data_IF_274612493008
#
_entry.id   IF_274612493008
#
_cell.length_a   1.000
_cell.length_b   1.000
_cell.length_c   1.000
_cell.angle_alpha   90.00
_cell.angle_beta   90.00
_cell.angle_gamma   90.00
#
_symmetry.space_group_name_H-M   'P 1'
#
loop_
_entity.id
_entity.type
_entity.pdbx_description
1 polymer ?
#
# COMPACT_ATOMS: atom_id res chain seq x y z
N UNK A 1 0.60 -18.36 10.09
CA UNK A 1 -0.97 -18.38 11.58
C UNK A 1 -0.35 -17.09 12.52
N UNK A 2 -1.76 -16.15 12.00
CA UNK A 2 -1.29 -14.68 12.91
C UNK A 2 -1.56 -15.47 13.96
N UNK A 3 -0.89 -15.27 15.65
CA UNK A 3 -1.62 -15.41 16.56
C UNK A 3 -2.51 -14.66 17.17
N UNK A 4 -3.76 -15.04 17.41
CA UNK A 4 -4.60 -14.63 18.02
C UNK A 4 -4.47 -13.75 19.35
N UNK A 5 -3.36 -14.19 20.20
CA UNK A 5 -3.10 -13.58 21.45
C UNK A 5 -2.29 -12.32 21.45
N UNK A 6 -1.73 -11.64 20.44
CA UNK A 6 -1.52 -10.38 20.41
C UNK A 6 -2.38 -9.32 20.91
N UNK A 7 -1.82 -9.34 22.02
CA UNK A 7 -2.90 -8.30 22.81
C UNK A 7 -2.86 -6.93 22.91
N UNK A 8 -3.23 -7.14 21.19
CA UNK A 8 -3.45 -5.74 20.80
C UNK A 8 -4.70 -5.55 20.57
N UNK A 9 -5.74 -4.84 21.65
CA UNK A 9 -7.05 -4.58 21.53
C UNK A 9 -7.57 -3.67 20.76
N UNK A 10 -8.61 -3.48 19.83
CA UNK A 10 -9.00 -3.16 18.89
C UNK A 10 -9.32 -1.60 19.93
N UNK A 11 -9.31 -0.53 19.38
CA UNK A 11 -9.54 0.53 20.10
C UNK A 11 -11.16 0.99 19.40
N UNK A 12 -11.95 0.58 20.54
CA UNK A 12 -13.35 0.51 20.45
C UNK A 12 -14.00 1.91 20.08
N UNK A 13 -13.46 3.06 20.95
CA UNK A 13 -14.05 4.17 21.01
C UNK A 13 -13.80 4.79 19.84
N UNK A 14 -12.17 4.91 19.24
CA UNK A 14 -12.28 5.31 17.67
C UNK A 14 -12.57 4.64 16.64
N UNK A 15 -12.47 2.94 16.53
CA UNK A 15 -13.61 2.25 15.88
C UNK A 15 -15.28 2.63 15.40
N UNK A 16 -15.91 2.85 16.56
CA UNK A 16 -16.96 3.47 16.79
C UNK A 16 -17.45 4.71 15.89
N UNK A 17 -16.55 5.57 16.77
CA UNK A 17 -16.67 7.20 16.03
C UNK A 17 -16.76 7.32 14.50
N UNK A 18 -14.91 6.73 14.28
CA UNK A 18 -14.78 6.67 12.82
C UNK A 18 -15.81 6.18 11.69
N UNK A 19 -16.49 5.04 12.15
CA UNK A 19 -17.36 4.50 10.93
C UNK A 19 -18.87 5.43 11.27
N UNK A 20 -19.46 5.73 12.17
CA UNK A 20 -20.80 6.34 12.52
C UNK A 20 -20.33 8.17 11.69
N UNK A 21 -18.93 8.26 11.71
CA UNK A 21 -18.52 9.29 10.91
C UNK A 21 -18.44 9.27 9.33
N UNK A 22 -18.03 8.81 8.81
CA UNK A 22 -17.48 8.11 7.48
C UNK A 22 -18.90 7.72 6.91
N UNK A 23 -19.58 6.64 7.81
CA UNK A 23 -20.49 5.85 6.63
C UNK A 23 -21.95 6.18 7.42
N UNK A 24 -22.99 6.01 6.07
CA UNK A 24 -24.65 5.75 6.22
C UNK A 24 -24.61 4.75 7.71
N UNK A 25 -25.44 5.08 8.35
CA UNK A 25 -26.06 3.72 9.56
C UNK A 25 -26.04 2.76 9.03
N UNK A 26 -26.84 2.05 8.09
CA UNK A 26 -27.00 0.75 7.91
C UNK A 26 -25.45 -0.09 7.64
N UNK A 27 -24.38 0.87 6.80
CA UNK A 27 -23.26 0.44 7.02
C UNK A 27 -22.13 0.59 7.95
N UNK A 28 -22.35 1.68 8.99
CA UNK A 28 -21.47 2.25 10.00
C UNK A 28 -21.76 0.66 11.05
N UNK A 29 -22.44 0.41 11.06
CA UNK A 29 -23.00 -1.01 11.97
C UNK A 29 -22.57 -2.41 11.66
N UNK A 30 -22.01 -2.51 10.87
CA UNK A 30 -21.13 -3.59 10.02
C UNK A 30 -20.09 -3.29 10.25
N UNK A 31 -19.00 -2.26 11.22
CA UNK A 31 -17.98 -1.86 11.34
C UNK A 31 -16.54 -2.48 10.23
N UNK A 32 -16.95 -1.49 8.97
CA UNK A 32 -16.42 -2.01 7.73
C UNK A 32 -14.65 -1.52 7.86
N UNK A 33 -14.72 -0.62 9.36
CA UNK A 33 -13.27 -0.24 9.21
C UNK A 33 -12.75 -0.26 10.85
N UNK A 34 -12.09 -1.50 11.04
CA UNK A 34 -11.36 -1.51 12.36
C UNK A 34 -9.95 -0.88 12.91
N UNK A 35 -9.90 -0.66 13.98
CA UNK A 35 -8.78 0.79 14.11
C UNK A 35 -8.27 0.23 15.46
N UNK A 36 -6.82 -0.39 15.64
CA UNK A 36 -6.10 -0.50 16.46
C UNK A 36 -5.40 0.92 17.15
N UNK A 37 -4.68 0.43 18.30
CA UNK A 37 -3.60 1.31 18.57
C UNK A 37 -3.64 3.15 18.68
N UNK A 38 -2.67 4.32 18.30
CA UNK A 38 -2.81 5.36 18.73
C UNK A 38 -3.12 5.76 17.22
N UNK A 39 -4.17 6.40 16.81
CA UNK A 39 -4.13 6.92 15.51
C UNK A 39 -4.73 8.04 15.94
N UNK A 40 -4.92 9.35 15.17
CA UNK A 40 -5.26 10.61 15.18
C UNK A 40 -5.75 10.84 14.12
N UNK A 41 -6.82 11.45 13.86
CA UNK A 41 -7.59 11.91 13.01
C UNK A 41 -7.62 13.45 12.42
N UNK A 42 -7.21 14.45 11.92
CA UNK A 42 -6.93 15.70 11.54
C UNK A 42 -8.12 15.76 11.30
N UNK A 43 -8.55 15.64 10.26
CA UNK A 43 -9.65 15.95 9.21
C UNK A 43 -10.81 14.97 9.15
N UNK A 44 -12.19 15.39 9.36
CA UNK A 44 -13.13 14.56 8.85
C UNK A 44 -14.16 15.32 7.57
N UNK A 45 -13.91 15.91 6.85
CA UNK A 45 -14.13 16.68 5.70
C UNK A 45 -14.17 16.04 4.48
N UNK A 46 -13.60 14.52 4.37
CA UNK A 46 -13.30 14.10 3.27
C UNK A 46 -14.56 12.93 3.16
N UNK A 47 -14.36 12.18 2.45
CA UNK A 47 -15.40 10.83 2.14
C UNK A 47 -14.45 9.54 1.75
N UNK A 48 -15.54 8.40 2.49
CA UNK A 48 -14.54 7.47 2.20
C UNK A 48 -15.58 6.62 1.80
N UNK A 49 -15.38 6.20 0.13
CA UNK A 49 -15.98 4.99 -0.83
C UNK A 49 -15.62 3.76 -0.95
N UNK A 50 -16.51 2.87 -0.88
CA UNK A 50 -15.75 1.15 -1.23
C UNK A 50 -16.29 0.78 -2.16
N UNK A 51 -15.22 -0.05 -3.15
CA UNK A 51 -15.30 -0.72 -3.91
C UNK A 51 -16.25 -2.33 -4.07
N UNK A 52 -17.12 -2.46 -2.76
CA UNK A 52 -17.82 -3.81 -2.73
C UNK A 52 -18.30 -3.24 -1.58
N UNK A 53 -19.23 -4.01 -1.60
CA UNK A 53 -20.33 -3.87 -0.12
C UNK A 53 -19.59 -3.88 1.30
N UNK A 54 -19.98 -2.67 1.94
CA UNK A 54 -18.98 -2.81 3.21
C UNK A 54 -19.67 -3.61 4.22
N UNK A 55 -18.33 -4.36 4.77
CA UNK A 55 -18.41 -5.78 5.82
C UNK A 55 -17.81 -5.46 6.45
N UNK A 56 -17.85 -6.44 7.65
CA UNK A 56 -16.82 -6.07 8.89
C UNK A 56 -15.32 -6.18 8.52
N UNK A 57 -14.65 -5.47 9.22
CA UNK A 57 -13.27 -5.06 9.30
C UNK A 57 -12.48 -5.32 7.28
N UNK A 58 -12.86 -5.07 6.65
CA UNK A 58 -12.65 -4.85 5.29
C UNK A 58 -11.35 -3.58 5.05
N UNK A 59 -11.24 -2.73 6.53
CA UNK A 59 -10.19 -1.69 6.43
C UNK A 59 -9.77 -2.05 7.59
N UNK A 60 -8.07 -2.61 8.20
CA UNK A 60 -7.97 -2.84 8.92
C UNK A 60 -6.70 -1.78 9.30
N UNK A 61 -6.66 -0.75 10.22
CA UNK A 61 -5.82 0.79 10.79
C UNK A 61 -4.91 0.11 11.75
N UNK A 62 -3.71 0.51 11.89
CA UNK A 62 -2.64 0.03 12.65
C UNK A 62 -2.98 -1.34 13.75
N UNK A 63 -2.62 -2.23 12.88
CA UNK A 63 -2.13 -3.56 12.63
C UNK A 63 -0.68 -3.42 13.54
N UNK A 64 -0.32 -4.14 14.09
CA UNK A 64 1.15 -4.30 14.54
C UNK A 64 1.12 -5.86 14.26
N UNK A 65 2.43 -6.03 14.24
CA UNK A 65 3.37 -7.43 14.34
C UNK A 65 3.64 -7.50 15.85
N UNK A 66 3.36 -8.21 16.61
CA UNK A 66 3.47 -8.48 18.20
C UNK A 66 5.14 -8.13 18.45
N UNK A 67 5.98 -8.59 17.69
CA UNK A 67 7.54 -8.35 18.20
C UNK A 67 8.09 -7.20 17.76
N UNK A 68 7.30 -6.37 16.96
CA UNK A 68 7.96 -4.84 16.39
C UNK A 68 7.32 -3.74 17.56
N UNK A 69 7.13 -3.85 18.77
CA UNK A 69 6.58 -2.30 19.48
C UNK A 69 7.24 -1.37 18.69
N UNK A 70 7.06 -0.32 18.14
CA UNK A 70 7.69 1.28 17.89
C UNK A 70 6.27 1.55 18.47
N UNK A 71 6.56 2.81 18.79
CA UNK A 71 5.48 3.45 19.66
C UNK A 71 5.21 5.15 18.36
N UNK A 72 5.40 4.54 17.02
CA UNK A 72 4.99 5.47 16.19
C UNK A 72 3.28 5.81 16.25
N UNK A 73 3.31 7.19 16.11
CA UNK A 73 1.64 7.85 16.38
C UNK A 73 1.25 7.97 14.72
N UNK A 74 0.10 7.17 14.07
CA UNK A 74 -0.48 7.28 13.13
C UNK A 74 -1.46 8.75 12.94
N UNK A 75 -1.14 9.31 11.55
CA UNK A 75 -1.74 10.50 11.21
C UNK A 75 -3.14 10.58 10.23
N UNK A 76 -3.78 10.81 9.95
CA UNK A 76 -4.88 10.98 8.92
C UNK A 76 -5.49 11.89 8.61
N UNK A 77 -4.99 12.98 7.54
CA UNK A 77 -5.76 13.80 7.18
C UNK A 77 -7.06 13.84 5.84
N UNK A 78 -8.01 13.57 5.83
CA UNK A 78 -8.86 13.31 4.89
C UNK A 78 -9.78 14.75 4.62
N UNK A 79 -9.59 15.13 3.63
CA UNK A 79 -9.96 16.31 3.41
C UNK A 79 -10.58 15.54 1.85
N UNK A 80 -9.94 14.86 1.03
CA UNK A 80 -10.45 14.50 -0.22
C UNK A 80 -11.25 13.58 -0.36
N UNK A 81 -10.95 12.07 -0.89
CA UNK A 81 -11.36 11.00 -1.12
C UNK A 81 -10.41 9.67 -0.38
N UNK A 82 -11.35 8.62 0.06
CA UNK A 82 -10.62 7.65 0.12
C UNK A 82 -11.55 6.12 -0.17
N UNK A 83 -10.91 5.68 -1.35
CA UNK A 83 -11.69 5.04 -2.07
C UNK A 83 -10.98 3.20 -1.51
N UNK A 84 -11.69 2.20 -1.03
CA UNK A 84 -11.33 1.17 -0.26
C UNK A 84 -12.04 -0.13 -0.60
N UNK A 85 -10.97 -0.91 -0.92
CA UNK A 85 -11.56 -2.29 -1.44
C UNK A 85 -11.72 -3.39 -0.49
N UNK A 86 -11.97 -4.82 -0.25
CA UNK A 86 -11.96 -5.95 0.38
C UNK A 86 -10.54 -6.33 1.06
N UNK A 87 -10.62 -6.02 2.09
CA UNK A 87 -9.19 -6.73 2.83
C UNK A 87 -7.91 -6.07 2.62
N UNK A 88 -8.34 -4.74 2.85
CA UNK A 88 -6.93 -3.30 2.84
C UNK A 88 -6.28 -3.66 4.88
N UNK A 89 -4.85 -3.88 4.39
CA UNK A 89 -4.04 -3.82 5.94
C UNK A 89 -3.39 -2.62 6.05
N UNK A 90 -3.67 -1.78 7.09
CA UNK A 90 -2.67 -0.55 6.96
C UNK A 90 -1.96 -0.76 8.45
N UNK A 91 -0.42 -0.50 8.13
CA UNK A 91 0.26 -1.01 9.63
C UNK A 91 0.34 0.59 10.41
N UNK A 92 1.12 -0.29 11.42
CA UNK A 92 1.30 1.38 12.22
C UNK A 92 2.14 2.38 11.58
N UNK A 93 2.04 4.32 12.51
CA UNK A 93 2.93 5.02 12.03
C UNK A 93 2.85 5.30 10.56
N UNK A 94 1.81 4.85 9.89
CA UNK A 94 0.94 5.62 8.53
C UNK A 94 0.65 7.10 9.15
N UNK A 95 1.27 8.15 7.77
CA UNK A 95 0.95 9.10 7.79
C UNK A 95 0.21 9.31 6.26
N UNK A 96 -0.92 9.59 6.59
CA UNK A 96 -1.61 9.74 5.04
C UNK A 96 -2.49 10.99 5.38
N UNK A 97 -2.47 11.71 4.04
CA UNK A 97 -2.56 13.10 3.67
C UNK A 97 -3.53 13.22 2.49
N UNK A 98 -4.78 13.44 2.53
CA UNK A 98 -5.59 13.31 1.11
C UNK A 98 -6.54 14.74 1.20
N UNK A 99 -5.54 15.30 0.36
CA UNK A 99 -6.35 17.22 -0.22
C UNK A 99 -7.67 16.88 -1.03
N UNK A 100 -8.36 18.13 -0.78
CA UNK A 100 -9.90 18.43 -0.97
C UNK A 100 -10.12 17.71 -2.28
N UNK A 101 -9.30 18.07 -3.60
CA UNK A 101 -9.97 17.21 -4.60
C UNK A 101 -8.98 16.14 -5.33
N UNK A 102 -8.44 15.51 -3.62
CA UNK A 102 -7.84 14.60 -4.58
C UNK A 102 -8.60 12.92 -3.94
N UNK A 103 -7.89 11.91 -4.56
CA UNK A 103 -8.52 10.44 -4.50
C UNK A 103 -6.98 9.51 -4.12
N UNK A 104 -7.07 8.87 -3.15
CA UNK A 104 -6.50 7.46 -2.25
C UNK A 104 -7.28 6.79 -2.92
N UNK A 105 -6.90 5.27 -3.64
CA UNK A 105 -7.59 4.38 -4.07
C UNK A 105 -6.53 3.15 -3.47
N UNK A 106 -6.96 2.17 -2.53
CA UNK A 106 -6.40 0.91 -2.19
C UNK A 106 -7.49 -0.40 -2.59
N UNK A 107 -6.92 -0.89 -3.20
CA UNK A 107 -7.83 -2.06 -4.07
C UNK A 107 -7.78 -3.16 -2.84
N UNK A 108 -8.83 -4.31 -3.66
CA UNK A 108 -8.79 -5.61 -2.86
C UNK A 108 -7.24 -5.74 -2.15
N UNK A 109 -6.98 -6.56 -1.31
CA UNK A 109 -6.10 -7.26 -0.40
C UNK A 109 -4.65 -6.17 -0.47
N UNK A 110 -4.72 -5.19 -0.38
CA UNK A 110 -3.53 -4.07 0.12
C UNK A 110 -3.05 -4.10 0.59
N UNK A 111 -1.59 -4.49 0.99
CA UNK A 111 -1.34 -4.44 2.68
C UNK A 111 -0.14 -3.41 2.20
N UNK A 112 -0.31 -2.47 3.74
CA UNK A 112 0.84 -1.19 3.31
C UNK A 112 1.73 -1.46 4.87
N UNK A 113 2.64 -1.36 4.76
CA UNK A 113 3.89 -1.74 6.07
C UNK A 113 3.73 -0.74 7.42
N UNK A 114 4.82 -0.54 7.87
CA UNK A 114 4.60 0.30 8.98
C UNK A 114 5.38 1.40 8.57
N UNK A 115 5.13 2.55 9.26
CA UNK A 115 5.73 4.03 9.07
C UNK A 115 5.92 4.48 6.97
N UNK A 116 4.58 3.64 6.76
CA UNK A 116 4.50 4.82 5.59
C UNK A 116 4.20 6.29 5.20
N UNK A 117 4.22 7.06 4.35
CA UNK A 117 3.81 8.08 4.16
C UNK A 117 2.87 8.08 2.86
N UNK A 118 1.73 8.69 2.84
CA UNK A 118 1.61 8.91 1.71
C UNK A 118 0.67 10.43 1.37
N UNK A 119 0.99 10.83 0.47
CA UNK A 119 0.74 12.46 0.63
C UNK A 119 0.15 12.80 -0.87
N UNK A 120 -0.98 12.81 -1.46
CA UNK A 120 -1.97 12.95 -2.72
C UNK A 120 -2.70 13.97 -2.54
N UNK A 121 -2.41 14.41 -3.48
CA UNK A 121 -3.06 16.24 -4.08
C UNK A 121 -3.59 15.89 -5.02
N UNK A 122 -3.61 14.98 -6.31
CA UNK A 122 -4.11 14.54 -7.17
C UNK A 122 -4.65 12.90 -7.35
N UNK A 123 -3.96 12.06 -7.08
CA UNK A 123 -4.76 10.50 -7.36
C UNK A 123 -3.52 9.51 -6.99
N UNK A 124 -3.85 8.81 -6.25
CA UNK A 124 -2.79 8.01 -6.05
C UNK A 124 -3.59 6.54 -5.58
N UNK A 125 -3.60 5.36 -6.85
CA UNK A 125 -3.88 4.16 -6.98
C UNK A 125 -3.36 3.07 -6.46
N UNK A 126 -3.36 2.55 -6.07
CA UNK A 126 -2.66 1.48 -5.20
C UNK A 126 -3.41 0.07 -5.79
N UNK A 127 -3.35 -0.45 -6.87
CA UNK A 127 -3.29 -2.01 -7.45
C UNK A 127 -3.91 -2.94 -6.68
N UNK A 128 -4.88 -4.41 -6.61
CA UNK A 128 -4.94 -5.14 -5.93
C UNK A 128 -3.91 -6.28 -5.91
N UNK A 129 -3.98 -6.75 -4.70
CA UNK A 129 -2.60 -7.67 -3.81
C UNK A 129 -1.51 -7.15 -4.03
N UNK A 130 -1.28 -5.51 -3.81
CA UNK A 130 0.01 -5.19 -3.62
C UNK A 130 0.44 -4.78 -2.36
N UNK A 131 1.48 -5.25 -2.06
CA UNK A 131 2.47 -5.80 -0.71
C UNK A 131 3.16 -4.28 -1.07
N UNK A 132 3.37 -2.83 0.42
CA UNK A 132 4.23 -2.21 0.80
C UNK A 132 5.00 -2.73 1.69
N UNK A 133 6.07 -2.61 1.81
CA UNK A 133 7.40 -2.36 2.60
C UNK A 133 7.18 -1.37 3.61
N UNK A 134 7.90 -1.27 4.75
CA UNK A 134 8.06 -0.06 5.69
C UNK A 134 8.99 0.80 5.07
N UNK A 135 8.59 1.94 5.81
CA UNK A 135 9.19 3.27 5.40
C UNK A 135 8.89 3.86 4.14
N UNK A 136 8.16 3.36 3.58
CA UNK A 136 8.42 3.62 1.70
C UNK A 136 7.28 5.20 2.07
N UNK A 137 7.38 6.15 0.88
CA UNK A 137 6.71 7.24 0.54
C UNK A 137 5.91 7.49 -1.08
N UNK A 138 4.83 7.84 -0.52
CA UNK A 138 4.22 7.67 -1.66
C UNK A 138 3.54 9.18 -1.72
N UNK A 139 4.52 10.09 -3.16
CA UNK A 139 3.83 11.60 -3.38
C UNK A 139 3.57 11.82 -4.41
N UNK A 140 2.51 12.16 -5.37
CA UNK A 140 2.25 12.64 -6.21
C UNK A 140 2.34 14.41 -6.86
N UNK A 141 2.81 14.71 -5.88
CA UNK A 141 2.97 16.75 -6.19
C UNK A 141 4.73 16.69 -5.63
N UNK A 142 5.23 17.60 -6.50
CA UNK A 142 6.35 18.39 -6.03
C UNK A 142 6.20 19.45 -5.47
N UNK A 143 4.84 19.78 -4.73
CA UNK A 143 4.04 20.99 -3.96
C UNK A 143 4.72 22.52 -4.50
N UNK A 144 5.87 22.47 -5.24
CA UNK A 144 6.29 23.94 -5.78
C UNK A 144 6.38 23.45 -7.65
N UNK A 145 5.54 24.80 -7.66
CA UNK A 145 5.93 25.11 -9.56
C UNK A 145 7.47 25.51 -9.83
N UNK A 146 8.54 25.13 -11.02
CA UNK A 146 9.52 25.20 -11.68
C UNK A 146 9.13 25.61 -12.91
N UNK A 147 10.06 26.44 -13.03
CA UNK A 147 9.89 27.42 -14.72
C UNK A 147 11.67 26.76 -15.23
N UNK A 148 11.22 26.12 -16.30
CA UNK A 148 12.61 26.04 -17.45
C UNK A 148 13.09 28.07 -17.69
N UNK A 149 14.26 28.26 -17.40
CA UNK A 149 14.46 29.96 -17.64
C UNK A 149 15.37 29.68 -19.19
N UNK A 150 14.99 29.30 -19.84
CA UNK A 150 15.36 29.33 -21.13
C UNK A 150 14.01 29.04 -22.78
N UNK A 151 13.30 28.14 -21.69
CA UNK A 151 11.48 28.36 -22.72
C UNK A 151 10.49 29.23 -22.06
N UNK A 152 10.60 29.32 -20.64
CA UNK A 152 9.66 29.48 -19.95
C UNK A 152 8.51 29.14 -19.41
N UNK A 153 8.59 27.73 -19.56
CA UNK A 153 7.52 26.91 -19.86
C UNK A 153 7.46 26.60 -18.41
N UNK A 154 6.20 26.72 -17.62
CA UNK A 154 6.23 25.75 -16.03
C UNK A 154 5.41 25.13 -16.75
N UNK A 155 5.49 23.12 -15.55
CA UNK A 155 4.61 22.31 -15.76
C UNK A 155 3.91 22.09 -13.91
N UNK A 156 2.63 21.27 -14.79
CA UNK A 156 2.07 21.17 -13.34
C UNK A 156 3.30 20.55 -12.24
N UNK A 157 2.75 20.47 -11.37
CA UNK A 157 3.14 20.61 -9.95
C UNK A 157 2.86 18.66 -9.35
N UNK A 158 1.44 18.49 -9.70
CA UNK A 158 0.90 16.95 -9.27
C UNK A 158 0.57 16.23 -10.73
N UNK A 159 0.83 15.01 -10.45
CA UNK A 159 1.03 13.95 -11.84
C UNK A 159 0.28 12.79 -10.81
N UNK A 160 -0.66 12.20 -11.23
CA UNK A 160 -1.04 11.04 -10.63
C UNK A 160 -0.26 9.76 -10.45
N UNK A 161 -0.42 8.81 -9.20
CA UNK A 161 0.41 7.77 -9.44
C UNK A 161 -0.24 6.59 -9.44
N UNK A 162 -0.03 5.67 -10.68
CA UNK A 162 -1.01 4.04 -10.65
C UNK A 162 0.43 2.93 -10.64
N UNK A 163 0.07 2.20 -8.83
CA UNK A 163 0.60 1.20 -8.52
C UNK A 163 -0.41 0.14 -9.26
N UNK A 164 0.21 -0.73 -10.24
CA UNK A 164 -0.46 -2.07 -11.10
C UNK A 164 -0.46 -3.30 -9.55
N UNK A 165 -1.39 -4.22 -10.46
CA UNK A 165 -1.82 -5.10 -9.58
C UNK A 165 -0.71 -6.41 -9.35
N UNK A 166 -1.08 -7.11 -7.86
CA UNK A 166 0.26 -7.42 -7.38
C UNK A 166 1.58 -6.84 -7.59
N UNK A 167 1.83 -6.22 -7.22
CA UNK A 167 3.26 -5.35 -6.92
C UNK A 167 3.53 -6.04 -5.35
N UNK A 168 4.88 -5.78 -5.12
CA UNK A 168 5.47 -5.70 -4.56
C UNK A 168 6.31 -4.85 -3.88
N UNK A 169 6.14 -3.30 -3.36
CA UNK A 169 7.24 -2.51 -3.04
C UNK A 169 8.23 -2.75 -1.90
N UNK A 170 9.28 -2.77 -2.01
CA UNK A 170 10.33 -2.90 -0.90
C UNK A 170 10.05 -1.07 0.34
N UNK A 171 10.49 -1.71 1.28
CA UNK A 171 10.78 -0.85 2.18
C UNK A 171 11.77 0.09 1.86
N UNK A 172 11.94 1.67 2.59
CA UNK A 172 12.50 2.47 2.42
C UNK A 172 12.95 2.90 0.48
N UNK A 173 11.76 2.77 -0.02
CA UNK A 173 11.72 3.36 -1.15
C UNK A 173 10.43 4.77 -1.43
N UNK A 174 10.84 4.98 -3.02
CA UNK A 174 10.26 6.44 -3.05
C UNK A 174 9.22 6.65 -4.33
N UNK A 175 8.09 6.90 -3.78
CA UNK A 175 7.35 6.32 -5.37
C UNK A 175 6.48 8.10 -5.46
N UNK A 176 7.04 8.79 -6.90
CA UNK A 176 6.94 10.14 -6.91
C UNK A 176 5.53 10.00 -7.81
N UNK A 177 5.25 11.28 -8.07
CA UNK A 177 4.18 11.61 -9.25
C UNK A 177 4.79 11.54 -10.57
N UNK A 178 3.56 10.43 -11.42
CA UNK A 178 3.62 10.07 -12.40
C UNK A 178 4.58 8.90 -12.60
N UNK A 179 4.33 7.81 -11.50
CA UNK A 179 4.31 6.67 -11.16
C UNK A 179 3.86 6.04 -11.68
N UNK A 180 3.68 4.99 -12.59
CA UNK A 180 2.61 4.11 -12.83
C UNK A 180 3.54 2.77 -13.93
N UNK A 181 3.51 1.91 -12.88
CA UNK A 181 3.65 0.67 -12.83
C UNK A 181 3.06 -0.91 -13.92
N UNK A 182 3.48 -1.78 -14.47
CA UNK A 182 2.50 -2.44 -14.83
C UNK A 182 2.07 -3.72 -13.63
N UNK A 183 1.40 -4.76 -14.12
CA UNK A 183 1.24 -5.92 -13.14
C UNK A 183 2.41 -6.52 -12.61
N UNK A 184 2.23 -6.96 -11.33
CA UNK A 184 3.75 -8.14 -11.02
C UNK A 184 4.97 -7.22 -10.81
N UNK A 185 5.33 -6.17 -10.92
CA UNK A 185 6.41 -5.32 -11.01
C UNK A 185 6.92 -5.56 -9.24
N UNK A 186 7.94 -5.62 -9.18
CA UNK A 186 8.98 -6.05 -7.88
C UNK A 186 9.69 -4.84 -7.73
N UNK A 187 9.25 -3.49 -6.85
CA UNK A 187 10.52 -2.95 -6.33
C UNK A 187 11.37 -3.04 -5.30
N UNK A 188 13.06 -3.30 -5.59
CA UNK A 188 13.80 -3.27 -4.44
C UNK A 188 13.89 -2.29 -3.64
N UNK A 189 14.04 -3.07 -2.06
CA UNK A 189 14.06 -1.75 -1.72
C UNK A 189 15.82 -2.05 -1.20
N UNK A 190 16.30 -1.23 -0.28
CA UNK A 190 16.06 0.12 -0.21
C UNK A 190 16.73 1.00 -1.40
N UNK A 191 16.02 2.52 -0.87
CA UNK A 191 16.39 3.61 -1.66
C UNK A 191 16.58 3.25 -3.31
N UNK A 192 15.19 2.45 -3.41
CA UNK A 192 14.92 2.45 -4.71
C UNK A 192 13.55 3.92 -5.31
N UNK A 193 13.91 4.22 -6.40
CA UNK A 193 12.59 5.50 -6.69
C UNK A 193 12.11 5.07 -7.76
N UNK A 194 10.74 5.48 -8.21
CA UNK A 194 9.81 5.32 -9.36
C UNK A 194 9.56 6.74 -9.64
N UNK A 195 9.50 7.65 -10.75
CA UNK A 195 8.93 8.77 -11.39
C UNK A 195 8.31 8.57 -12.53
N UNK A 196 8.09 7.34 -13.24
CA UNK A 196 8.03 7.48 -14.46
C UNK A 196 6.55 6.70 -14.80
N UNK A 197 6.38 6.45 -15.84
CA UNK A 197 5.46 5.45 -15.97
C UNK A 197 6.01 4.39 -17.16
N UNK A 198 6.29 3.14 -16.76
CA UNK A 198 6.95 2.33 -17.37
C UNK A 198 5.85 1.26 -17.61
N UNK A 199 4.56 1.52 -17.65
CA UNK A 199 3.70 0.68 -18.51
C UNK A 199 3.82 0.85 -19.80
N UNK A 200 3.75 -0.32 -20.65
CA UNK A 200 4.59 -0.70 -22.27
C UNK A 200 5.55 -0.26 -22.63
N UNK A 201 6.71 -0.29 -21.69
CA UNK A 201 8.14 0.39 -21.36
C UNK A 201 9.27 -0.70 -20.86
N UNK A 202 8.47 -1.52 -20.04
CA UNK A 202 9.03 -2.72 -19.44
C UNK A 202 8.13 -4.28 -19.08
N UNK A 203 8.27 -5.12 -18.86
CA UNK A 203 8.11 -7.07 -18.93
C UNK A 203 6.78 -6.24 -17.30
N UNK A 204 5.89 -7.02 -17.41
CA UNK A 204 5.09 -7.74 -16.36
C UNK A 204 6.02 -8.35 -15.74
N UNK A 205 6.11 -8.56 -14.73
CA UNK A 205 6.56 -9.64 -13.42
C UNK A 205 8.26 -9.45 -13.34
N UNK A 206 8.86 -8.04 -13.26
CA UNK A 206 10.26 -7.79 -13.21
C UNK A 206 10.62 -6.89 -12.43
N UNK A 207 11.75 -7.11 -11.23
CA UNK A 207 11.75 -6.42 -10.54
C UNK A 207 12.78 -5.19 -11.07
N UNK A 208 12.87 -4.05 -10.18
CA UNK A 208 13.49 -2.58 -10.02
C UNK A 208 14.12 -2.38 -9.46
N UNK A 209 15.27 -1.98 -9.91
CA UNK A 209 15.86 -0.98 -8.60
C UNK A 209 16.77 -0.14 -8.58
N UNK A 210 17.53 0.91 -7.84
CA UNK A 210 18.12 2.00 -7.71
C UNK A 210 17.04 3.03 -8.17
N UNK A 211 18.13 4.32 -8.27
CA UNK A 211 17.53 6.12 -8.29
C UNK A 211 17.58 6.54 -9.38
N UNK A 212 17.26 6.74 -10.48
CA UNK A 212 15.96 6.35 -10.94
C UNK A 212 16.03 5.01 -10.95
N UNK A 213 14.88 3.84 -10.81
CA UNK A 213 14.76 2.46 -11.21
C UNK A 213 14.84 2.09 -12.22
N UNK A 214 15.57 1.06 -12.56
CA UNK A 214 16.10 0.36 -13.73
C UNK A 214 15.52 -1.01 -13.84
N UNK A 215 15.19 -1.82 -14.93
CA UNK A 215 15.10 -3.53 -14.62
C UNK A 215 15.85 -4.14 -14.39
N UNK A 216 16.07 -4.68 -13.20
CA UNK A 216 17.14 -5.79 -12.96
C UNK A 216 17.13 -7.07 -13.49
N UNK A 217 16.13 -8.12 -13.25
CA UNK A 217 15.42 -9.01 -13.07
C UNK A 217 14.33 -9.06 -14.24
N UNK A 218 13.89 -9.82 -15.18
CA UNK A 218 12.83 -10.12 -16.03
C UNK A 218 12.13 -11.60 -15.50
N UNK A 219 11.00 -11.79 -15.54
CA UNK A 219 10.25 -12.86 -15.17
C UNK A 219 10.39 -13.72 -13.59
N UNK A 220 10.27 -12.19 -12.98
CA UNK A 220 10.71 -13.05 -11.48
C UNK A 220 8.95 -12.76 -10.88
N UNK A 221 8.31 -13.15 -10.15
CA UNK A 221 6.90 -12.84 -9.13
C UNK A 221 7.32 -13.15 -7.85
N UNK A 222 7.03 -12.48 -6.60
CA UNK A 222 6.66 -12.76 -5.69
C UNK A 222 5.64 -14.03 -5.00
N UNK A 223 6.03 -14.75 -4.05
CA UNK A 223 5.34 -16.00 -3.96
C UNK A 223 4.35 -15.25 -2.17
N UNK A 224 2.87 -15.22 -2.83
CA UNK A 224 2.33 -15.04 -2.01
C UNK A 224 1.17 -16.04 -0.88
N UNK A 225 1.45 -16.94 -1.67
CA UNK A 225 0.33 -18.10 -1.20
C UNK A 225 1.35 -18.92 -0.17
N UNK A 226 0.79 -18.69 1.07
CA UNK A 226 1.53 -18.88 2.86
C UNK A 226 1.22 -20.19 3.45
N UNK A 227 0.88 -21.56 2.43
CA UNK A 227 0.97 -22.46 2.36
C UNK A 227 2.66 -23.27 1.37
N UNK A 228 2.45 -22.33 0.37
CA UNK A 228 3.66 -22.62 0.09
C UNK A 228 4.60 -21.66 0.47
N UNK A 229 4.90 -20.68 1.07
CA UNK A 229 6.30 -19.94 1.79
C UNK A 229 6.28 -20.86 2.82
N UNK A 230 5.45 -21.99 3.44
CA UNK A 230 6.21 -22.80 4.63
C UNK A 230 6.76 -23.81 3.66
N UNK A 231 6.08 -24.41 2.99
CA UNK A 231 6.96 -25.22 2.01
C UNK A 231 8.19 -24.68 1.71
N UNK A 232 8.51 -24.06 1.03
CA UNK A 232 9.74 -23.47 0.73
C UNK A 232 10.80 -22.99 1.99
N UNK A 233 10.04 -22.53 3.14
CA UNK A 233 10.89 -22.20 4.35
C UNK A 233 11.26 -23.83 5.41
N UNK A 234 10.55 -24.72 5.09
CA UNK A 234 11.06 -26.22 5.43
C UNK A 234 11.86 -26.74 4.25
N UNK A 235 11.73 -26.56 3.30
CA UNK A 235 13.06 -27.00 2.23
C UNK A 235 13.84 -26.17 3.04
N UNK A 236 14.22 -25.03 3.20
CA UNK A 236 15.22 -24.39 2.90
C UNK A 236 16.12 -24.58 4.60
N UNK A 237 15.09 -25.30 5.70
CA UNK A 237 15.64 -25.85 6.46
C UNK A 237 16.38 -26.76 6.77
N UNK A 238 16.54 -27.48 5.66
CA UNK A 238 17.25 -29.06 5.72
C UNK A 238 17.78 -28.64 3.88
N UNK A 239 18.05 -27.78 3.55
CA UNK A 239 18.48 -27.84 1.90
C UNK A 239 19.52 -26.55 1.77
N UNK A 240 20.31 -27.11 1.37
CA UNK A 240 21.42 -24.98 0.93
C UNK A 240 21.23 -24.94 -0.71
N UNK A 241 20.12 -26.10 -1.93
CA UNK A 241 19.77 -26.29 -3.27
C UNK A 241 18.88 -25.20 -3.40
N UNK A 242 18.75 -24.51 -4.58
CA UNK A 242 18.01 -24.29 -4.60
C UNK A 242 16.93 -24.87 -5.04
N UNK A 243 15.28 -24.34 -4.34
CA UNK A 243 13.96 -25.00 -4.52
C UNK A 243 13.71 -25.06 -6.00
N UNK A 244 13.43 -25.83 -6.86
CA UNK A 244 12.68 -26.21 -7.86
C UNK A 244 11.64 -26.94 -8.21
N UNK A 245 10.28 -25.55 -8.58
CA UNK A 245 8.97 -25.95 -8.71
C UNK A 245 8.82 -26.22 -10.55
N UNK A 246 8.03 -27.41 -10.20
CA UNK A 246 7.67 -28.17 -12.04
C UNK A 246 6.21 -27.63 -11.76
N UNK A 247 5.28 -27.00 -10.51
CA UNK A 247 4.13 -27.26 -11.08
C UNK A 247 3.56 -25.53 -11.65
N UNK A 248 2.38 -25.35 -11.61
CA UNK A 248 1.57 -24.36 -12.16
C UNK A 248 2.03 -23.01 -11.71
N UNK A 249 2.96 -22.33 -12.06
CA UNK A 249 3.51 -21.18 -11.23
C UNK A 249 2.90 -19.84 -10.73
N UNK A 250 1.24 -19.65 -11.26
CA UNK A 250 0.10 -19.13 -11.41
C UNK A 250 -0.44 -19.27 -10.00
N UNK A 251 -0.91 -20.59 -9.67
CA UNK A 251 -1.53 -20.98 -8.46
C UNK A 251 0.23 -21.13 -7.40
N UNK A 252 1.24 -21.51 -7.57
CA UNK A 252 1.88 -21.25 -6.32
C UNK A 252 2.16 -20.21 -6.10
N UNK A 253 1.98 -19.12 -6.94
CA UNK A 253 2.33 -17.47 -6.29
C UNK A 253 1.09 -16.58 -5.74
N UNK A 254 -0.04 -17.02 -6.51
CA UNK A 254 -1.03 -16.19 -5.78
C UNK A 254 -1.16 -16.33 -4.51
N UNK A 255 -2.05 -15.22 -3.50
CA UNK A 255 -2.53 -15.73 -1.74
C UNK A 255 -3.74 -16.85 -1.80
N UNK A 256 -3.81 -17.54 -0.87
CA UNK A 256 -5.10 -18.81 -0.75
C UNK A 256 -6.05 -17.53 -0.66
#
# INVERSE_FOLDING_TARGET
>A
MFDVNSRLRINIIKTILFNFSFFPLRDAIKFPVLIWGKFKIASYKGKIETLVKPHWGMLKLEISDPVRSLSANSYLDLKGKLVIGANVLIHRGMNIEIDKEATLILEDNVSIGDNNTIITKDNIRIGAATSVGNNTTFMDSDFHYVINTQTGIVKTANKSINIGINNWIGGNCIIKKGAITPKGTILAGPFSMISKNYVGKIPENCLLAGCPAKVVVENIRRVKNIDTEKLISEWFRNHDEPFLYKGDIESFCLPN
#
